data_IF_849727928287
#
_entry.id   IF_849727928287
#
_cell.length_a   1.000
_cell.length_b   1.000
_cell.length_c   1.000
_cell.angle_alpha   90.00
_cell.angle_beta   90.00
_cell.angle_gamma   90.00
#
_symmetry.space_group_name_H-M   'P 1'
#
loop_
_entity.id
_entity.type
_entity.pdbx_description
1 polymer ?
#
# COMPACT_ATOMS: atom_id res chain seq x y z
N UNK A 1 -9.66 18.71 -2.54
CA UNK A 1 -8.68 19.82 -3.75
C UNK A 1 -8.19 18.46 -4.20
N UNK A 2 -7.31 17.41 -4.24
CA UNK A 2 -6.71 16.65 -4.95
C UNK A 2 -7.43 15.83 -5.92
N UNK A 3 -8.63 15.42 -4.60
CA UNK A 3 -9.62 14.32 -4.91
C UNK A 3 -10.19 14.83 -6.35
N UNK A 4 -10.76 16.20 -6.41
CA UNK A 4 -12.00 16.91 -7.26
C UNK A 4 -10.99 17.42 -8.26
N UNK A 5 -9.72 17.13 -8.54
CA UNK A 5 -8.88 16.83 -9.71
C UNK A 5 -9.18 15.81 -10.88
N UNK A 6 -9.72 14.49 -9.93
CA UNK A 6 -9.50 13.45 -10.68
C UNK A 6 -8.63 12.65 -11.22
N UNK A 7 -7.51 13.83 -10.57
CA UNK A 7 -5.62 13.24 -11.07
C UNK A 7 -5.80 11.79 -9.85
N UNK A 8 -6.31 12.24 -8.39
CA UNK A 8 -5.80 11.56 -7.43
C UNK A 8 -6.91 10.86 -6.80
N UNK A 9 -6.13 9.58 -5.89
CA UNK A 9 -7.20 8.61 -5.56
C UNK A 9 -6.76 8.85 -3.87
N UNK A 10 -7.57 8.37 -2.39
CA UNK A 10 -6.47 8.74 -1.48
C UNK A 10 -7.26 6.67 -1.23
N UNK A 11 -6.11 6.32 -0.65
CA UNK A 11 -6.40 4.91 0.17
C UNK A 11 -5.66 4.79 1.47
N UNK A 12 -5.91 3.38 2.16
CA UNK A 12 -6.13 3.31 3.28
C UNK A 12 -4.28 3.38 3.55
N UNK A 13 -3.96 3.78 4.65
CA UNK A 13 -2.09 3.30 5.12
C UNK A 13 -2.49 3.03 6.65
N UNK A 14 -3.29 2.02 7.04
CA UNK A 14 -4.05 2.19 8.22
C UNK A 14 -4.50 3.52 9.29
N UNK A 15 -5.17 3.25 9.95
CA UNK A 15 -5.81 4.94 11.46
C UNK A 15 -4.50 5.24 12.06
N UNK A 16 -4.04 4.34 12.92
CA UNK A 16 -2.95 4.65 13.81
C UNK A 16 -1.65 3.38 14.29
N UNK A 17 -1.42 2.60 13.37
CA UNK A 17 -0.83 1.39 12.87
C UNK A 17 0.60 1.54 12.70
N UNK A 18 0.96 2.89 11.65
CA UNK A 18 2.39 3.61 11.40
C UNK A 18 3.30 3.65 12.06
N UNK A 19 3.41 2.49 13.30
CA UNK A 19 4.54 2.84 14.15
C UNK A 19 5.27 1.69 13.89
N UNK A 20 6.77 1.21 14.54
CA UNK A 20 7.78 0.09 14.33
C UNK A 20 7.70 -0.47 15.94
N UNK A 21 7.26 -1.97 16.61
CA UNK A 21 7.16 -2.28 17.30
C UNK A 21 8.78 -3.51 16.58
N UNK A 22 10.27 -2.76 17.78
CA UNK A 22 11.29 -3.15 17.08
C UNK A 22 12.15 -2.89 15.66
N UNK A 23 11.28 -4.01 15.09
CA UNK A 23 11.88 -4.18 13.39
C UNK A 23 10.24 -4.47 12.87
N UNK A 24 9.42 -5.17 13.21
CA UNK A 24 8.13 -5.19 13.04
C UNK A 24 7.23 -4.35 12.97
N UNK A 25 6.18 -3.97 11.68
CA UNK A 25 5.14 -2.85 11.85
C UNK A 25 3.97 -3.25 12.87
N UNK A 26 3.48 -2.01 13.89
CA UNK A 26 2.31 -2.81 15.23
C UNK A 26 1.41 -3.30 14.29
N UNK A 27 0.96 -3.04 13.11
CA UNK A 27 0.20 -3.55 12.28
C UNK A 27 0.26 -5.36 12.14
N UNK A 28 1.05 -6.06 12.02
CA UNK A 28 1.90 -7.36 12.45
C UNK A 28 1.64 -7.75 13.88
N UNK A 29 1.45 -6.72 14.49
CA UNK A 29 2.02 -7.39 16.14
C UNK A 29 0.72 -7.17 17.16
N UNK A 30 -0.19 -5.76 16.55
CA UNK A 30 -1.55 -5.98 17.59
C UNK A 30 -2.33 -7.43 17.08
N UNK A 31 -2.99 -7.41 17.87
CA UNK A 31 -4.48 -8.72 17.59
C UNK A 31 -5.33 -8.21 16.05
N UNK A 32 -5.75 -9.51 16.30
CA UNK A 32 -6.76 -9.46 14.77
C UNK A 32 -8.29 -8.67 14.74
N UNK A 33 -8.62 -7.99 16.05
CA UNK A 33 -9.53 -7.25 16.47
C UNK A 33 -9.01 -5.68 16.63
N UNK A 34 -8.13 -5.64 17.29
CA UNK A 34 -7.18 -4.05 16.77
C UNK A 34 -7.04 -4.07 15.74
N UNK A 35 -6.41 -4.82 14.38
CA UNK A 35 -6.48 -4.45 13.15
C UNK A 35 -7.70 -4.42 12.35
N UNK A 36 -8.70 -5.05 12.42
CA UNK A 36 -10.06 -4.94 11.96
C UNK A 36 -10.43 -3.62 12.46
N UNK A 37 -10.49 -3.15 13.65
CA UNK A 37 -10.98 -1.61 14.13
C UNK A 37 -9.94 -0.82 13.63
N UNK A 38 -8.66 -0.80 13.13
CA UNK A 38 -7.74 0.05 12.79
C UNK A 38 -8.78 0.22 11.07
N UNK A 39 -8.62 -1.01 10.35
CA UNK A 39 -8.72 -0.86 9.22
C UNK A 39 -10.52 -0.26 8.58
N UNK A 40 -11.22 -0.55 9.92
CA UNK A 40 -12.65 -0.04 9.65
C UNK A 40 -12.62 1.79 10.05
N UNK A 41 -11.57 1.93 10.88
CA UNK A 41 -11.55 3.31 11.37
C UNK A 41 -10.83 4.09 10.09
N UNK A 42 -10.14 3.83 9.50
CA UNK A 42 -9.81 4.25 8.21
C UNK A 42 -10.11 4.47 7.15
N UNK A 43 -10.88 3.01 7.09
CA UNK A 43 -12.28 3.12 5.79
C UNK A 43 -13.19 4.10 5.87
N UNK A 44 -13.88 4.12 7.20
CA UNK A 44 -14.69 5.03 7.62
C UNK A 44 -14.87 6.60 7.31
N UNK A 45 -13.26 7.03 8.00
CA UNK A 45 -12.61 8.17 7.26
C UNK A 45 -12.93 8.78 6.01
N UNK A 46 -12.40 7.79 5.19
CA UNK A 46 -12.01 8.05 3.95
C UNK A 46 -13.53 7.97 3.13
N UNK A 47 -14.86 7.27 3.10
CA UNK A 47 -16.08 6.93 2.93
C UNK A 47 -16.73 8.51 3.25
N UNK A 48 -16.51 9.31 4.36
CA UNK A 48 -16.62 10.11 5.03
C UNK A 48 -16.05 10.95 4.19
N UNK A 49 -15.15 10.98 3.76
CA UNK A 49 -14.97 12.63 3.29
C UNK A 49 -14.84 12.28 1.74
N UNK A 50 -15.06 11.29 0.80
CA UNK A 50 -15.07 11.25 -0.31
C UNK A 50 -15.87 10.48 -1.28
N UNK A 51 -17.01 9.80 -0.21
CA UNK A 51 -17.76 9.40 -0.42
C UNK A 51 -17.74 8.16 -1.64
N UNK A 52 -16.96 6.93 -1.17
CA UNK A 52 -16.16 5.98 -2.33
C UNK A 52 -15.94 4.74 -0.69
N UNK A 53 -15.66 3.80 -1.65
CA UNK A 53 -15.33 2.80 -0.53
C UNK A 53 -13.30 2.64 -1.10
N UNK A 54 -13.09 1.85 -0.05
CA UNK A 54 -11.49 1.57 -0.38
C UNK A 54 -11.50 0.64 -0.98
N UNK A 55 -10.25 0.68 -1.76
CA UNK A 55 -10.13 -0.45 -2.19
C UNK A 55 -8.33 -1.38 -2.48
N UNK A 56 -7.47 -0.19 -1.68
CA UNK A 56 -6.57 -0.31 -1.75
C UNK A 56 -5.97 0.02 -0.20
N UNK A 57 -4.98 -1.12 -0.02
CA UNK A 57 -3.47 -0.43 1.00
C UNK A 57 -2.24 -0.48 0.74
N UNK A 58 -1.69 0.89 1.35
CA UNK A 58 -0.36 0.37 1.34
C UNK A 58 0.11 -0.11 2.79
N UNK A 59 1.00 -0.72 2.71
CA UNK A 59 1.46 -1.46 4.15
C UNK A 59 2.18 -0.58 5.12
N UNK A 60 2.00 -0.11 5.74
CA UNK A 60 3.48 0.62 6.34
C UNK A 60 4.57 -0.24 6.33
N UNK A 61 5.98 0.46 6.49
CA UNK A 61 6.69 0.12 6.14
C UNK A 61 7.11 -1.33 4.79
N UNK A 62 5.87 -1.64 4.03
CA UNK A 62 5.80 -2.62 3.56
C UNK A 62 5.89 -3.97 3.53
N UNK A 63 5.35 -4.20 5.09
CA UNK A 63 5.50 -5.27 5.93
C UNK A 63 3.90 -5.87 6.14
N UNK A 64 3.85 -7.03 5.16
CA UNK A 64 2.24 -8.00 5.39
C UNK A 64 2.55 -9.21 5.54
N UNK A 65 1.61 -10.09 6.51
CA UNK A 65 1.67 -11.36 6.65
C UNK A 65 0.71 -12.02 5.97
N UNK A 66 0.16 -13.64 5.53
CA UNK A 66 -1.37 -14.00 4.87
C UNK A 66 -1.93 -13.90 6.14
N UNK A 67 -1.93 -13.99 7.67
CA UNK A 67 -3.02 -13.81 8.45
C UNK A 67 -3.50 -12.14 8.23
N UNK A 68 -3.14 -11.39 8.28
CA UNK A 68 -3.27 -9.72 7.88
C UNK A 68 -4.06 -9.75 6.53
N UNK A 69 -3.61 -10.23 5.77
CA UNK A 69 -3.84 -10.67 3.86
C UNK A 69 -5.64 -10.68 4.33
N UNK A 70 -5.71 -11.81 5.08
CA UNK A 70 -7.06 -12.39 4.79
C UNK A 70 -8.07 -11.18 6.15
N UNK A 71 -7.59 -10.97 7.14
CA UNK A 71 -8.27 -9.55 7.91
C UNK A 71 -8.69 -7.96 6.76
N UNK A 72 -7.65 -8.05 5.87
CA UNK A 72 -7.33 -6.97 4.97
C UNK A 72 -8.48 -7.11 3.55
N UNK A 73 -8.88 -8.50 3.08
CA UNK A 73 -9.85 -8.69 2.20
C UNK A 73 -11.47 -8.79 3.00
N UNK A 74 -11.52 -8.94 4.65
CA UNK A 74 -12.19 -8.85 5.24
C UNK A 74 -13.32 -6.92 5.69
N UNK A 75 -12.11 -6.37 4.98
CA UNK A 75 -12.53 -5.26 5.50
C UNK A 75 -12.68 -4.75 3.76
N UNK A 76 -13.02 -5.23 2.75
CA UNK A 76 -12.96 -4.82 1.62
C UNK A 76 -11.80 -4.42 0.95
N UNK A 77 -10.94 -4.49 1.06
CA UNK A 77 -9.85 -3.62 0.85
C UNK A 77 -9.30 -4.73 -0.41
N UNK A 78 -9.58 -4.75 -1.63
CA UNK A 78 -8.81 -5.97 -2.88
C UNK A 78 -7.47 -5.71 -3.35
N UNK A 79 -6.53 -4.36 -3.29
CA UNK A 79 -5.17 -4.62 -3.33
C UNK A 79 -4.39 -3.96 -2.33
N UNK A 80 -3.52 -4.57 -2.04
CA UNK A 80 -2.85 -4.08 -1.23
C UNK A 80 -0.99 -4.18 -1.42
N UNK A 81 -0.03 -3.11 -1.07
CA UNK A 81 1.20 -2.99 -1.34
C UNK A 81 2.18 -2.66 -0.79
N UNK A 82 3.23 -3.45 -0.95
CA UNK A 82 4.60 -3.84 -0.15
C UNK A 82 5.37 -2.46 -0.74
N UNK A 83 6.78 -3.31 -0.02
CA UNK A 83 8.19 -1.98 -0.71
C UNK A 83 9.03 -3.72 -1.15
N UNK A 84 8.80 -3.88 -2.10
CA UNK A 84 9.99 -4.39 -2.71
C UNK A 84 10.82 -3.67 -4.20
N UNK A 85 12.07 -3.81 -3.92
CA UNK A 85 12.64 -2.97 -5.01
C UNK A 85 12.49 -4.01 -6.12
N UNK A 86 11.48 -4.30 -7.14
CA UNK A 86 11.17 -4.42 -8.27
C UNK A 86 10.06 -4.14 -9.05
N UNK A 87 10.20 -4.08 -9.77
CA UNK A 87 8.68 -3.85 -11.47
C UNK A 87 7.41 -5.12 -10.74
N UNK A 88 6.54 -4.52 -10.87
CA UNK A 88 5.14 -5.39 -11.00
C UNK A 88 5.41 -5.79 -12.50
N UNK A 89 4.33 -7.09 -12.25
CA UNK A 89 3.89 -7.75 -13.58
C UNK A 89 2.65 -8.33 -12.99
N UNK A 90 1.51 -8.35 -13.97
CA UNK A 90 0.22 -9.01 -14.28
C UNK A 90 0.17 -10.25 -13.51
N UNK A 91 1.67 -11.00 -13.15
CA UNK A 91 1.30 -12.44 -12.66
C UNK A 91 1.40 -12.09 -10.69
N UNK A 92 1.20 -10.62 -10.13
CA UNK A 92 1.43 -10.51 -8.73
C UNK A 92 0.23 -10.49 -8.35
N UNK A 93 0.37 -10.93 -6.87
CA UNK A 93 -0.79 -11.03 -6.30
C UNK A 93 -1.41 -10.34 -6.01
N UNK A 94 -2.64 -9.77 -5.66
CA UNK A 94 -3.07 -8.12 -5.91
C UNK A 94 -2.92 -7.88 -4.12
N UNK A 95 -2.56 -8.65 -2.81
CA UNK A 95 -2.34 -8.05 -1.84
C UNK A 95 -0.68 -8.18 -1.56
N UNK A 96 0.25 -8.17 -2.41
CA UNK A 96 1.61 -8.35 -2.97
C UNK A 96 2.24 -7.84 -3.90
N UNK A 97 1.34 -6.85 -4.02
CA UNK A 97 2.11 -5.60 -5.11
C UNK A 97 3.27 -4.76 -4.82
N UNK A 98 4.20 -5.20 -5.79
CA UNK A 98 5.38 -4.21 -5.01
C UNK A 98 5.82 -3.14 -5.44
N UNK A 99 6.21 -2.32 -4.74
CA UNK A 99 6.40 -1.45 -4.94
C UNK A 99 8.13 -0.67 -4.48
N UNK A 100 8.58 -0.02 -5.56
CA UNK A 100 10.36 0.40 -5.61
C UNK A 100 9.95 2.23 -4.43
N UNK A 101 10.48 1.60 -3.13
CA UNK A 101 10.84 2.87 -2.70
C UNK A 101 11.38 4.18 -3.47
N UNK A 102 11.70 5.32 -3.67
CA UNK A 102 12.09 5.82 -4.52
C UNK A 102 13.32 6.80 -3.41
N UNK A 103 14.46 6.07 -3.68
CA UNK A 103 15.50 6.74 -3.22
C UNK A 103 16.90 7.48 -4.20
N UNK A 104 17.62 7.55 -4.03
CA UNK A 104 18.60 8.36 -4.89
C UNK A 104 19.40 6.91 -5.72
N UNK A 105 19.24 6.12 -4.65
CA UNK A 105 20.13 4.68 -5.04
C UNK A 105 19.07 3.82 -5.77
N UNK A 106 17.63 3.78 -6.20
CA UNK A 106 17.03 2.85 -6.15
C UNK A 106 16.58 3.38 -7.59
N UNK A 107 16.42 4.62 -7.84
CA UNK A 107 16.07 5.71 -8.87
C UNK A 107 17.46 5.33 -9.91
N UNK A 108 18.67 5.02 -9.84
CA UNK A 108 19.54 5.12 -10.36
C UNK A 108 19.84 3.77 -11.29
N UNK A 109 19.63 2.82 -9.91
CA UNK A 109 19.82 1.30 -10.10
C UNK A 109 18.45 0.83 -11.08
N UNK A 110 17.69 0.78 -10.63
CA UNK A 110 16.49 0.17 -11.19
C UNK A 110 15.46 1.17 -11.82
N UNK A 111 15.19 2.36 -11.56
CA UNK A 111 14.38 3.21 -12.49
C UNK A 111 14.81 3.57 -13.97
N UNK A 112 15.64 4.11 -13.73
CA UNK A 112 16.81 4.61 -15.18
C UNK A 112 17.11 3.26 -15.62
N UNK A 113 17.77 2.16 -15.51
CA UNK A 113 18.17 1.06 -16.32
C UNK A 113 16.62 -0.09 -16.81
N UNK A 114 15.51 0.74 -16.43
CA UNK A 114 14.23 0.27 -16.84
C UNK A 114 14.52 0.51 -18.05
N UNK A 115 14.38 -0.19 -19.24
CA UNK A 115 14.07 -0.69 -20.79
C UNK A 115 13.13 0.48 -21.34
N UNK A 116 12.11 0.76 -20.55
CA UNK A 116 10.88 1.22 -21.03
C UNK A 116 11.26 3.27 -21.13
N UNK A 117 12.12 3.36 -20.45
CA UNK A 117 12.59 4.92 -20.77
C UNK A 117 13.88 4.91 -21.20
N UNK A 118 14.47 3.74 -22.10
CA UNK A 118 15.68 3.77 -23.03
C UNK A 118 14.54 4.01 -24.72
N UNK A 119 13.27 3.91 -24.71
CA UNK A 119 12.50 4.36 -25.94
C UNK A 119 12.61 5.78 -26.45
N UNK A 120 12.89 6.68 -25.40
CA UNK A 120 12.89 7.82 -25.80
C UNK A 120 13.96 8.83 -26.03
N UNK A 121 15.18 8.08 -26.18
CA UNK A 121 16.59 8.76 -26.75
C UNK A 121 16.89 7.78 -27.79
N UNK A 122 15.92 8.05 -28.96
CA UNK A 122 16.70 7.57 -30.20
C UNK A 122 15.99 8.80 -31.11
#
# INVERSE_FOLDING_TARGET
EMERSGLWTFQSHTHDLHSLEKTKSKMLTVSSKVLKYDLQTSNDYLDQHFNRKETAIAYPYGQVSDEAVEIIKDSGISYGYTLEEKAMSVDDKNYYIPRILVSQDAFNELVKKWGAFNHDAS
#
